data_IF_776812968967
#
_entry.id   IF_776812968967
#
_cell.length_a   1.000
_cell.length_b   1.000
_cell.length_c   1.000
_cell.angle_alpha   90.00
_cell.angle_beta   90.00
_cell.angle_gamma   90.00
#
_symmetry.space_group_name_H-M   'P 1'
#
loop_
_entity.id
_entity.type
_entity.pdbx_description
1 polymer ?
#
# COMPACT_ATOMS: atom_id res chain seq x y z
N UNK A 1 -3.20 50.50 -11.00
CA UNK A 1 -2.20 49.59 -11.27
C UNK A 1 -3.10 47.87 -11.35
N UNK A 2 -2.77 47.44 -12.44
CA UNK A 2 -3.43 46.23 -13.26
C UNK A 2 -2.75 44.94 -13.38
N UNK A 3 -2.66 44.06 -12.89
CA UNK A 3 -1.78 42.73 -13.10
C UNK A 3 -2.36 42.45 -13.92
N UNK A 4 -1.92 42.56 -15.03
CA UNK A 4 -2.31 42.03 -16.46
C UNK A 4 -1.38 40.54 -17.25
N UNK A 5 -0.68 40.45 -15.85
CA UNK A 5 0.33 39.21 -16.65
C UNK A 5 -0.44 37.72 -16.34
N UNK A 6 -1.59 37.70 -15.94
CA UNK A 6 -1.97 36.32 -16.01
C UNK A 6 -2.18 35.31 -17.29
N UNK A 7 -2.55 35.83 -18.40
CA UNK A 7 -3.19 35.56 -19.08
C UNK A 7 -2.67 35.22 -20.61
N UNK A 8 -1.26 35.37 -20.27
CA UNK A 8 -0.29 34.56 -21.42
C UNK A 8 -0.05 33.07 -21.76
N UNK A 9 -0.95 32.37 -22.32
CA UNK A 9 -0.11 30.70 -22.65
C UNK A 9 1.28 30.20 -22.49
N UNK A 10 2.14 30.96 -22.74
CA UNK A 10 3.21 30.71 -22.20
C UNK A 10 4.01 30.87 -20.91
N UNK A 11 2.82 31.77 -19.71
CA UNK A 11 3.04 31.93 -18.11
C UNK A 11 3.00 30.81 -17.69
N UNK A 12 1.93 29.72 -18.31
CA UNK A 12 1.75 28.36 -17.71
C UNK A 12 1.46 26.89 -18.86
N UNK A 13 2.47 26.66 -19.08
CA UNK A 13 2.69 25.78 -20.20
C UNK A 13 2.48 24.71 -19.44
N UNK A 14 1.34 24.19 -20.39
CA UNK A 14 1.08 22.70 -19.97
C UNK A 14 1.70 21.25 -19.40
N UNK A 15 1.57 20.95 -18.34
CA UNK A 15 1.95 19.99 -17.45
C UNK A 15 2.10 18.62 -18.39
N UNK A 16 3.40 18.74 -18.67
CA UNK A 16 3.81 17.33 -19.31
C UNK A 16 3.00 16.20 -18.63
N UNK A 17 2.38 15.43 -19.43
CA UNK A 17 1.49 14.23 -18.92
C UNK A 17 2.55 13.14 -18.18
N UNK A 18 2.81 12.97 -17.23
CA UNK A 18 3.18 11.79 -16.17
C UNK A 18 3.40 10.68 -16.82
N UNK A 19 4.26 10.03 -17.23
CA UNK A 19 4.70 8.88 -17.66
C UNK A 19 3.84 7.68 -16.72
N UNK A 20 3.35 6.81 -17.59
CA UNK A 20 2.80 5.48 -17.21
C UNK A 20 3.82 4.71 -15.67
N UNK A 21 5.31 4.69 -15.81
CA UNK A 21 5.72 4.07 -14.79
C UNK A 21 5.70 5.23 -13.27
N UNK A 22 5.60 6.23 -13.58
CA UNK A 22 5.94 7.19 -12.84
C UNK A 22 4.32 7.25 -11.86
N UNK A 23 3.28 7.24 -12.66
CA UNK A 23 1.89 6.72 -12.25
C UNK A 23 1.80 5.68 -11.51
N UNK A 24 2.32 4.34 -11.69
CA UNK A 24 2.08 2.86 -11.44
C UNK A 24 3.03 3.30 -9.78
N UNK A 25 4.29 4.15 -10.08
CA UNK A 25 5.08 3.75 -8.37
C UNK A 25 4.03 4.77 -7.59
N UNK A 26 3.95 5.98 -8.04
CA UNK A 26 3.00 6.94 -7.33
C UNK A 26 1.43 6.16 -6.57
N UNK A 27 1.05 5.62 -7.62
CA UNK A 27 -0.36 4.69 -6.66
C UNK A 27 0.78 3.61 -6.04
N UNK A 28 1.57 3.24 -6.20
CA UNK A 28 2.18 2.01 -5.10
C UNK A 28 2.38 2.90 -3.56
N UNK A 29 3.66 3.90 -4.04
CA UNK A 29 3.82 4.76 -2.92
C UNK A 29 2.82 5.08 -2.12
N UNK A 30 1.23 5.83 -2.45
CA UNK A 30 0.24 6.29 -2.20
C UNK A 30 -0.76 4.61 -0.96
N UNK A 31 -0.70 3.80 -1.78
CA UNK A 31 -1.30 2.18 -1.19
C UNK A 31 -0.20 2.52 -0.11
N UNK A 32 0.65 2.17 -0.15
CA UNK A 32 2.07 1.90 1.31
C UNK A 32 1.80 3.03 2.18
N UNK A 33 1.73 4.24 1.79
CA UNK A 33 1.41 5.24 3.37
C UNK A 33 0.33 4.81 3.39
N UNK A 34 -1.12 4.54 2.59
CA UNK A 34 -2.22 4.29 3.41
C UNK A 34 -2.06 2.97 4.30
N UNK A 35 -1.52 2.09 4.23
CA UNK A 35 -1.12 1.06 4.77
C UNK A 35 -0.38 1.17 6.34
N UNK A 36 0.37 2.24 5.73
CA UNK A 36 1.39 2.77 7.01
C UNK A 36 0.81 3.01 8.04
N UNK A 37 -0.35 3.94 7.76
CA UNK A 37 -0.91 4.84 8.49
C UNK A 37 -2.21 3.85 9.32
N UNK A 38 -2.24 3.27 8.44
CA UNK A 38 -3.62 2.07 9.43
C UNK A 38 -2.89 1.18 10.02
N UNK A 39 -1.43 1.03 9.87
CA UNK A 39 -1.07 0.24 11.07
C UNK A 39 -0.40 0.84 12.21
N UNK A 40 -0.31 2.18 11.78
CA UNK A 40 0.52 2.96 13.08
C UNK A 40 -1.12 2.97 13.85
N UNK A 41 -2.58 3.68 13.42
CA UNK A 41 -3.88 3.58 14.02
C UNK A 41 -3.73 2.70 14.91
N UNK A 42 -3.80 1.43 14.24
CA UNK A 42 -4.03 0.34 14.97
C UNK A 42 -3.25 -0.08 16.13
N UNK A 43 -1.61 0.47 15.94
CA UNK A 43 -0.96 0.14 16.92
C UNK A 43 -1.13 1.38 18.61
N UNK A 44 -1.94 1.79 18.10
CA UNK A 44 -2.36 3.03 19.00
C UNK A 44 -3.86 2.20 19.82
N UNK A 45 -4.38 1.08 19.39
CA UNK A 45 -5.68 0.51 19.41
C UNK A 45 -5.77 -0.74 20.00
N UNK A 46 -4.94 -1.26 20.22
CA UNK A 46 -3.96 -2.70 20.85
C UNK A 46 -3.61 -3.91 19.38
N UNK A 47 -3.23 -4.73 20.38
CA UNK A 47 -2.34 -5.77 19.42
C UNK A 47 -3.27 -6.46 18.61
N UNK A 48 -4.52 -6.92 18.89
CA UNK A 48 -5.67 -7.14 18.06
C UNK A 48 -5.80 -6.81 16.86
N UNK A 49 -6.22 -5.15 16.77
CA UNK A 49 -6.34 -4.38 15.65
C UNK A 49 -5.32 -4.28 15.04
N UNK A 50 -3.83 -4.50 15.43
CA UNK A 50 -2.92 -4.76 14.74
C UNK A 50 -2.84 -5.84 13.61
N UNK A 51 -2.86 -6.90 14.54
CA UNK A 51 -3.02 -8.00 14.06
C UNK A 51 -4.04 -8.06 12.57
N UNK A 52 -5.77 -7.50 12.85
CA UNK A 52 -6.52 -7.64 11.83
C UNK A 52 -5.89 -6.63 10.75
N UNK A 53 -5.20 -5.27 10.93
CA UNK A 53 -5.27 -5.37 9.69
C UNK A 53 -3.64 -5.42 9.07
N UNK A 54 -3.59 -6.28 9.70
CA UNK A 54 -2.08 -6.86 9.19
C UNK A 54 -2.38 -7.78 8.43
N UNK A 55 -3.23 -8.32 8.57
CA UNK A 55 -4.50 -9.82 8.37
C UNK A 55 -4.97 -9.24 7.09
N UNK A 56 -5.84 -7.91 6.94
CA UNK A 56 -6.57 -7.47 5.85
C UNK A 56 -5.79 -6.85 4.66
N UNK A 57 -3.83 -6.09 5.24
CA UNK A 57 -3.32 -6.09 4.02
C UNK A 57 -3.00 -7.35 3.11
N UNK A 58 -3.09 -8.47 4.25
CA UNK A 58 -2.18 -9.79 3.23
C UNK A 58 -3.54 -10.14 2.73
N UNK A 59 -4.38 -10.23 2.92
CA UNK A 59 -6.20 -10.60 1.97
C UNK A 59 -5.81 -9.61 0.96
N UNK A 60 -5.91 -8.76 0.99
CA UNK A 60 -5.91 -7.44 -0.44
C UNK A 60 -4.90 -7.76 -1.39
N UNK A 61 -3.44 -8.41 -0.86
CA UNK A 61 -2.68 -8.51 -1.57
C UNK A 61 -2.65 -9.98 -2.55
N UNK A 62 -3.35 -10.88 -1.95
CA UNK A 62 -3.88 -12.18 -2.64
C UNK A 62 -4.67 -11.70 -3.52
N UNK A 63 -6.08 -11.15 -3.35
CA UNK A 63 -6.86 -10.88 -4.15
C UNK A 63 -6.50 -10.68 -5.97
N UNK A 64 -5.47 -10.07 -5.90
CA UNK A 64 -4.39 -9.50 -7.12
C UNK A 64 -3.93 -10.74 -7.73
N UNK A 65 -3.69 -11.66 -7.27
CA UNK A 65 -2.92 -12.71 -7.05
C UNK A 65 -3.42 -13.66 -8.64
N UNK A 66 -2.97 -14.50 -9.32
CA UNK A 66 -3.29 -15.77 -10.19
C UNK A 66 -3.47 -16.56 -9.14
N UNK A 67 -4.55 -17.63 -9.99
CA UNK A 67 -4.81 -18.62 -8.57
C UNK A 67 -3.66 -19.56 -8.28
N UNK A 68 -2.49 -19.97 -9.22
CA UNK A 68 -1.08 -20.94 -8.25
C UNK A 68 -0.59 -20.08 -7.98
N UNK A 69 -0.90 -18.79 -8.41
CA UNK A 69 -0.04 -17.95 -7.32
C UNK A 69 -0.46 -17.72 -5.57
N UNK A 70 -1.37 -17.16 -5.78
CA UNK A 70 -2.17 -17.80 -4.57
C UNK A 70 -2.39 -18.48 -3.64
N UNK A 71 -2.28 -19.85 -4.19
CA UNK A 71 -2.04 -20.86 -3.35
C UNK A 71 -0.86 -21.07 -2.78
N UNK A 72 0.43 -21.25 -3.50
CA UNK A 72 1.25 -20.81 -2.95
C UNK A 72 1.91 -19.82 -1.86
N UNK A 73 1.27 -18.75 -2.40
CA UNK A 73 1.24 -18.03 -1.16
C UNK A 73 0.46 -17.90 0.14
N UNK A 74 -0.67 -18.57 0.04
CA UNK A 74 -1.24 -19.04 1.23
C UNK A 74 -0.51 -20.27 1.84
N UNK A 75 0.17 -21.33 1.75
CA UNK A 75 1.39 -22.26 1.84
C UNK A 75 2.28 -21.63 2.12
N UNK A 76 2.75 -20.66 1.91
CA UNK A 76 3.75 -19.36 2.98
C UNK A 76 3.22 -19.10 4.38
N UNK A 77 2.14 -18.51 4.05
CA UNK A 77 1.43 -17.95 5.46
C UNK A 77 1.01 -19.24 6.24
N UNK A 78 0.92 -20.10 6.09
CA UNK A 78 0.78 -21.44 6.79
C UNK A 78 2.10 -22.03 8.08
N UNK A 79 2.98 -22.11 6.82
CA UNK A 79 4.41 -21.93 7.38
C UNK A 79 4.87 -21.44 8.37
N UNK A 80 4.85 -20.22 7.85
CA UNK A 80 5.06 -18.87 8.98
C UNK A 80 4.30 -18.72 10.35
N UNK A 81 2.91 -18.85 10.36
CA UNK A 81 2.58 -19.19 11.35
C UNK A 81 2.87 -20.44 11.95
N UNK A 82 2.92 -21.92 11.52
CA UNK A 82 3.59 -22.64 12.56
C UNK A 82 4.80 -22.80 13.20
N UNK A 83 6.09 -21.68 12.43
CA UNK A 83 7.12 -21.26 12.72
C UNK A 83 6.91 -20.25 14.32
N UNK A 84 6.27 -19.34 14.37
CA UNK A 84 6.08 -18.63 15.22
C UNK A 84 5.32 -19.21 16.16
N UNK A 85 4.16 -20.52 15.78
CA UNK A 85 3.59 -21.37 16.77
C UNK A 85 5.10 -21.80 17.83
N UNK A 86 5.70 -22.81 17.00
CA UNK A 86 7.11 -23.37 17.72
C UNK A 86 8.07 -22.42 18.15
N UNK A 87 7.97 -21.31 17.90
CA UNK A 87 9.19 -20.22 18.49
C UNK A 87 8.97 -19.82 19.60
N UNK A 88 7.05 -19.73 19.85
CA UNK A 88 6.54 -18.84 21.23
C UNK A 88 5.96 -19.82 21.83
N UNK A 89 5.50 -21.23 21.29
CA UNK A 89 4.86 -22.05 22.03
C UNK A 89 6.49 -23.18 23.31
N UNK A 90 7.06 -22.37 23.86
CA UNK A 90 8.34 -22.61 24.57
C UNK A 90 8.51 -21.64 25.60
#
# INVERSE_FOLDING_TARGET
MSDTNQTAPWNNPPERKKTLRRKRAEKAARKAERWGRLLEEARQEGPDREAEVAWERLRAAFINLPQEARDRAYESVVLALEHIRETHAQ
#
